data_IF_071686953873
#
_entry.id   IF_071686953873
#
_cell.length_a   1.000
_cell.length_b   1.000
_cell.length_c   1.000
_cell.angle_alpha   90.00
_cell.angle_beta   90.00
_cell.angle_gamma   90.00
#
_symmetry.space_group_name_H-M   'P 1'
#
loop_
_entity.id
_entity.type
_entity.pdbx_description
1 polymer ?
#
# COMPACT_ATOMS: atom_id res chain seq x y z
N UNK A 1 10.08 70.51 9.66
CA UNK A 1 8.82 69.66 8.52
C UNK A 1 9.57 69.09 7.35
N UNK A 2 10.26 69.54 6.62
CA UNK A 2 11.56 68.78 6.22
C UNK A 2 12.18 67.66 6.23
N UNK A 3 13.45 68.07 7.58
CA UNK A 3 14.11 67.50 7.92
C UNK A 3 13.45 66.26 8.91
N UNK A 4 12.31 66.78 9.87
CA UNK A 4 12.17 65.50 10.43
C UNK A 4 11.41 64.70 9.33
N UNK A 5 10.75 64.52 8.33
CA UNK A 5 10.43 63.78 7.54
C UNK A 5 11.29 62.95 7.09
N UNK A 6 12.49 63.32 6.60
CA UNK A 6 13.69 62.82 6.10
C UNK A 6 14.61 61.84 7.08
N UNK A 7 14.49 62.36 8.09
CA UNK A 7 15.03 61.61 9.84
C UNK A 7 13.85 59.91 9.73
N UNK A 8 12.50 60.45 9.84
CA UNK A 8 11.87 59.84 10.02
C UNK A 8 11.84 58.47 9.12
N UNK A 9 12.00 58.93 7.62
CA UNK A 9 12.20 57.79 6.65
C UNK A 9 13.43 57.26 7.06
N UNK A 10 14.64 57.74 7.36
CA UNK A 10 15.97 57.06 7.70
C UNK A 10 15.64 56.22 8.41
N UNK A 11 14.96 56.20 9.99
CA UNK A 11 15.06 55.81 10.88
C UNK A 11 14.35 54.33 10.76
N UNK A 12 12.83 54.49 9.92
CA UNK A 12 12.29 53.09 9.69
C UNK A 12 13.36 52.05 8.66
N UNK A 13 13.74 52.51 7.73
CA UNK A 13 14.65 52.12 6.72
C UNK A 13 15.87 51.31 7.47
N UNK A 14 16.42 52.05 8.64
CA UNK A 14 17.52 51.27 9.57
C UNK A 14 16.64 50.21 10.16
N UNK A 15 15.52 50.72 10.77
CA UNK A 15 14.80 49.49 11.85
C UNK A 15 14.55 48.11 10.61
N UNK A 16 14.21 48.82 9.74
CA UNK A 16 13.67 47.50 8.43
C UNK A 16 14.87 46.01 7.82
N UNK A 17 16.48 47.31 7.97
CA UNK A 17 17.15 46.54 7.96
C UNK A 17 17.66 45.19 9.04
N UNK A 18 18.10 46.49 10.03
CA UNK A 18 18.27 45.63 11.17
C UNK A 18 17.09 44.43 11.47
N UNK A 19 15.96 44.62 11.50
CA UNK A 19 15.14 43.28 11.97
C UNK A 19 15.48 42.48 10.85
N UNK A 20 15.57 42.70 9.07
CA UNK A 20 15.84 41.36 8.31
C UNK A 20 17.20 40.84 8.55
N UNK A 21 18.27 41.54 9.11
CA UNK A 21 19.29 40.86 9.46
C UNK A 21 19.80 40.44 10.85
N UNK A 22 18.59 40.37 11.78
CA UNK A 22 18.59 39.49 12.73
C UNK A 22 17.78 38.24 12.80
N UNK A 23 16.74 38.86 11.47
CA UNK A 23 16.07 37.51 11.10
C UNK A 23 16.09 36.87 10.17
N UNK A 24 17.53 36.71 9.48
CA UNK A 24 18.77 36.49 9.10
C UNK A 24 19.34 35.34 9.89
N UNK A 25 19.83 35.94 10.92
CA UNK A 25 20.62 35.22 11.99
C UNK A 25 20.10 34.26 12.66
N UNK A 26 18.66 34.56 13.20
CA UNK A 26 18.29 33.79 14.11
C UNK A 26 17.19 32.20 13.53
N UNK A 27 17.09 32.75 12.05
CA UNK A 27 16.06 31.84 11.55
C UNK A 27 16.87 31.27 10.35
N UNK A 28 18.27 31.91 10.01
CA UNK A 28 18.80 30.53 9.02
C UNK A 28 18.46 30.28 7.51
N UNK A 29 17.86 30.91 6.74
CA UNK A 29 17.34 30.69 5.71
C UNK A 29 16.59 31.44 4.64
N UNK A 30 15.96 30.80 3.86
CA UNK A 30 15.29 32.03 2.93
C UNK A 30 14.14 32.44 3.11
N UNK A 31 13.87 33.95 3.42
CA UNK A 31 12.81 34.52 3.88
C UNK A 31 11.71 34.68 2.53
N UNK A 32 12.68 34.11 1.13
CA UNK A 32 11.81 34.85 0.08
C UNK A 32 10.73 33.83 -0.14
N UNK A 33 10.70 32.51 0.65
CA UNK A 33 9.60 32.13 0.47
C UNK A 33 8.30 32.03 0.68
N UNK A 34 7.86 33.00 1.73
CA UNK A 34 6.61 32.63 2.60
C UNK A 34 5.72 33.89 1.98
N UNK A 35 6.13 34.86 0.65
CA UNK A 35 5.68 36.08 0.35
C UNK A 35 4.98 35.75 -1.04
N UNK A 36 5.47 34.61 -1.63
CA UNK A 36 4.67 34.36 -2.72
C UNK A 36 3.55 33.85 -2.77
N UNK A 37 2.28 34.26 -3.65
CA UNK A 37 1.01 33.46 -3.74
C UNK A 37 0.95 32.06 -3.68
N UNK A 38 0.49 31.17 -3.02
CA UNK A 38 0.75 29.83 -3.46
C UNK A 38 0.78 29.02 -4.30
N UNK A 39 2.12 28.32 -4.78
CA UNK A 39 2.02 27.47 -6.14
C UNK A 39 0.80 26.66 -5.37
N UNK A 40 0.02 25.96 -6.05
CA UNK A 40 -0.88 25.21 -5.72
C UNK A 40 -0.10 23.94 -5.38
N UNK A 41 -0.18 22.92 -4.10
CA UNK A 41 0.83 22.36 -3.68
C UNK A 41 1.52 21.39 -4.70
N UNK A 42 2.96 21.47 -5.43
CA UNK A 42 3.59 20.47 -5.72
C UNK A 42 3.58 19.45 -4.93
N UNK A 43 2.97 18.69 -4.53
CA UNK A 43 3.79 17.24 -4.02
C UNK A 43 4.80 17.26 -3.95
N UNK A 44 5.82 17.60 -2.99
CA UNK A 44 6.48 17.38 -2.88
C UNK A 44 7.13 16.09 -1.82
N UNK A 45 7.16 14.94 -2.29
CA UNK A 45 8.01 14.03 -1.05
C UNK A 45 8.49 13.96 -0.02
N UNK A 46 8.31 14.62 0.92
CA UNK A 46 9.16 15.00 2.22
C UNK A 46 9.98 13.83 2.35
N UNK A 47 11.18 13.58 1.81
CA UNK A 47 11.92 12.61 1.99
C UNK A 47 12.56 12.16 3.17
N UNK A 48 11.84 11.91 4.21
CA UNK A 48 12.07 10.81 5.40
C UNK A 48 10.88 10.29 5.87
N UNK A 49 9.68 9.62 4.87
CA UNK A 49 8.47 8.60 4.93
C UNK A 49 8.58 7.35 3.46
N UNK A 50 10.13 7.50 2.98
CA UNK A 50 10.05 7.33 2.29
C UNK A 50 10.26 5.61 1.79
N UNK A 51 10.01 4.68 2.46
CA UNK A 51 9.93 3.29 2.08
C UNK A 51 9.00 2.35 3.08
N UNK A 52 7.73 3.21 2.41
CA UNK A 52 6.39 1.92 3.14
C UNK A 52 5.65 2.30 1.95
N UNK A 53 4.75 1.26 1.67
CA UNK A 53 3.98 1.22 0.53
C UNK A 53 2.89 1.84 1.31
N UNK A 54 2.24 2.66 -0.30
CA UNK A 54 1.19 3.86 -0.44
C UNK A 54 0.00 3.03 -1.27
N UNK A 55 -1.11 3.82 -1.46
CA UNK A 55 -2.20 3.79 -2.00
C UNK A 55 -1.54 4.04 -3.52
N UNK A 56 -1.43 3.46 -4.86
CA UNK A 56 -1.57 3.69 -5.82
C UNK A 56 0.15 3.55 -6.56
N UNK A 57 0.92 2.71 -5.31
CA UNK A 57 2.11 1.98 -5.34
C UNK A 57 2.30 0.59 -6.45
N UNK A 58 2.97 0.59 -7.11
CA UNK A 58 3.02 -0.91 -7.81
C UNK A 58 4.14 -1.52 -7.42
N UNK A 59 4.03 -2.51 -6.61
CA UNK A 59 4.66 -3.62 -5.82
C UNK A 59 5.24 -4.89 -6.06
N UNK A 60 6.07 -5.48 -6.48
CA UNK A 60 6.11 -7.08 -6.14
C UNK A 60 6.21 -7.40 -5.33
N UNK A 61 5.50 -8.77 -4.74
CA UNK A 61 4.86 -9.48 -3.57
C UNK A 61 4.99 -10.97 -3.94
N UNK A 62 6.05 -11.53 -2.88
CA UNK A 62 5.22 -12.67 -2.46
C UNK A 62 4.59 -13.18 -1.25
N UNK A 63 3.99 -14.06 -1.49
CA UNK A 63 2.94 -14.86 -0.36
C UNK A 63 2.75 -16.22 -0.21
N UNK A 64 2.34 -16.59 0.98
CA UNK A 64 1.42 -18.07 1.58
C UNK A 64 0.06 -17.65 1.98
N UNK A 65 -0.69 -18.12 1.00
CA UNK A 65 -2.03 -18.53 1.36
C UNK A 65 -2.17 -18.89 2.45
N UNK A 66 -3.13 -19.09 3.74
CA UNK A 66 -3.36 -20.21 4.56
C UNK A 66 -5.10 -20.08 4.94
N UNK A 67 -5.21 -21.44 5.09
CA UNK A 67 -6.57 -21.58 6.18
C UNK A 67 -6.55 -21.27 7.23
N UNK A 68 -7.42 -20.53 8.16
CA UNK A 68 -7.46 -19.54 9.60
C UNK A 68 -7.37 -20.65 10.22
N UNK A 69 -8.41 -21.71 10.03
CA UNK A 69 -8.70 -22.66 11.15
C UNK A 69 -7.89 -23.52 11.60
N UNK A 70 -6.99 -24.00 10.64
CA UNK A 70 -5.98 -25.24 10.08
C UNK A 70 -4.49 -24.89 9.73
N UNK A 71 -4.32 -23.97 9.09
CA UNK A 71 -2.75 -23.38 8.76
C UNK A 71 -2.71 -23.98 7.30
N UNK A 72 -3.62 -25.08 6.91
CA UNK A 72 -3.06 -25.48 5.51
C UNK A 72 -2.77 -24.41 4.87
N UNK A 73 -1.67 -24.92 4.04
CA UNK A 73 -1.28 -23.56 2.62
C UNK A 73 -2.54 -24.08 1.20
N UNK A 74 -3.17 -23.16 0.76
CA UNK A 74 -3.87 -23.42 -0.07
C UNK A 74 -3.86 -22.83 -1.64
N UNK A 75 -2.78 -21.58 -1.61
CA UNK A 75 -2.04 -21.05 -2.64
C UNK A 75 -0.81 -20.59 -2.19
N UNK A 76 0.26 -20.29 -3.31
CA UNK A 76 1.62 -19.62 -2.34
C UNK A 76 2.20 -18.87 -4.50
N UNK A 77 2.68 -18.15 -4.09
CA UNK A 77 3.75 -17.75 -5.18
C UNK A 77 5.56 -18.59 -5.16
N UNK A 78 5.92 -19.44 -3.81
CA UNK A 78 7.22 -19.81 -3.73
C UNK A 78 6.32 -21.32 -4.16
N UNK A 79 7.81 -21.33 -5.10
CA UNK A 79 7.58 -23.37 -5.39
C UNK A 79 8.38 -24.35 -4.60
N UNK A 80 9.03 -24.25 -3.97
CA UNK A 80 9.14 -24.98 -2.89
C UNK A 80 8.25 -25.58 -1.30
N UNK A 81 7.60 -24.29 -1.87
CA UNK A 81 6.36 -24.41 -1.08
C UNK A 81 5.24 -25.20 -1.27
N UNK A 82 4.77 -24.77 -2.80
CA UNK A 82 4.24 -25.22 -3.44
C UNK A 82 3.58 -27.14 -3.40
N UNK A 83 5.34 -27.82 -3.82
CA UNK A 83 6.14 -29.15 -3.77
C UNK A 83 5.40 -29.36 -2.38
N UNK A 84 5.94 -28.71 -1.50
CA UNK A 84 6.13 -29.07 -0.02
C UNK A 84 4.42 -29.30 0.45
N UNK A 85 3.58 -28.68 -0.18
CA UNK A 85 2.31 -28.49 0.30
C UNK A 85 1.32 -29.67 -0.24
N UNK A 86 1.89 -30.17 -1.73
CA UNK A 86 1.22 -30.91 -2.73
C UNK A 86 -0.12 -30.38 -3.78
N UNK A 87 0.30 -29.00 -3.45
CA UNK A 87 -0.74 -27.89 -5.08
C UNK A 87 0.48 -27.42 -5.55
N UNK A 88 1.44 -28.07 -6.39
CA UNK A 88 1.88 -27.81 -7.32
C UNK A 88 1.41 -28.01 -8.82
N UNK A 89 1.37 -26.72 -9.62
CA UNK A 89 1.01 -27.17 -10.92
C UNK A 89 2.30 -26.63 -12.18
N UNK A 90 2.53 -27.56 -12.46
CA UNK A 90 3.22 -27.35 -13.73
C UNK A 90 3.01 -26.26 -14.95
N UNK A 91 1.46 -25.63 -14.97
CA UNK A 91 1.33 -24.98 -15.68
C UNK A 91 1.42 -23.15 -15.07
N UNK A 92 1.66 -23.16 -13.75
CA UNK A 92 1.84 -22.03 -13.20
C UNK A 92 3.67 -21.39 -13.10
N UNK A 93 3.52 -20.51 -13.20
CA UNK A 93 4.78 -19.40 -13.17
C UNK A 93 4.90 -19.22 -11.50
N UNK A 94 5.95 -19.58 -10.70
CA UNK A 94 6.07 -19.23 -9.45
C UNK A 94 6.98 -17.98 -9.04
N UNK A 95 6.60 -16.67 -9.12
CA UNK A 95 7.06 -15.61 -8.91
C UNK A 95 6.55 -14.82 -8.17
N UNK A 96 6.76 -14.02 -7.71
CA UNK A 96 5.93 -13.10 -7.26
C UNK A 96 5.34 -12.13 -8.13
N UNK A 97 3.99 -11.43 -7.15
CA UNK A 97 2.88 -10.87 -8.03
C UNK A 97 3.37 -9.30 -8.16
N UNK A 98 2.83 -9.31 -9.24
CA UNK A 98 2.46 -7.66 -9.47
C UNK A 98 1.50 -6.70 -9.23
N UNK A 99 1.82 -6.08 -8.36
CA UNK A 99 0.24 -5.79 -7.34
C UNK A 99 0.36 -4.19 -7.69
N UNK A 100 -0.94 -3.72 -8.47
CA UNK A 100 -0.88 -2.19 -7.90
C UNK A 100 -1.66 -1.71 -6.95
N UNK A 101 -1.14 -1.23 -5.86
CA UNK A 101 -2.21 -1.03 -4.33
C UNK A 101 -3.05 -0.12 -4.52
N UNK A 102 -4.67 -0.71 -4.96
CA UNK A 102 -5.65 -0.11 -5.37
C UNK A 102 -6.59 -1.41 -4.86
N UNK A 103 -7.28 -1.14 -3.47
CA UNK A 103 -7.91 -2.17 -3.10
C UNK A 103 -9.17 -1.93 -3.52
N UNK A 104 -9.95 -0.41 -3.72
CA UNK A 104 -11.45 -0.04 -4.06
C UNK A 104 -11.72 0.41 -5.82
N UNK A 105 -10.51 0.15 -6.71
CA UNK A 105 -10.62 0.49 -8.07
C UNK A 105 -11.04 1.70 -8.62
N UNK A 106 -10.27 2.85 -7.45
CA UNK A 106 -10.96 3.97 -7.45
C UNK A 106 -9.01 5.29 -7.71
N UNK A 107 -8.21 4.25 -8.25
CA UNK A 107 -6.96 5.16 -8.67
C UNK A 107 -6.43 4.14 -10.46
N UNK A 108 -5.93 4.71 -10.94
CA UNK A 108 -5.09 3.96 -12.61
C UNK A 108 -4.16 3.66 -12.28
N UNK A 109 -3.89 2.76 -12.78
CA UNK A 109 -2.14 2.50 -12.72
C UNK A 109 -1.27 3.12 -13.95
N UNK A 110 -0.24 3.36 -13.13
CA UNK A 110 0.78 4.67 -13.67
C UNK A 110 1.31 3.84 -15.01
N UNK A 111 1.18 4.68 -15.85
CA UNK A 111 1.98 4.48 -17.57
C UNK A 111 3.68 3.73 -17.76
N UNK A 112 3.95 2.65 -17.81
CA UNK A 112 4.99 2.27 -17.53
C UNK A 112 4.84 0.58 -16.97
N UNK A 113 3.16 0.54 -15.89
CA UNK A 113 3.18 -0.36 -14.93
C UNK A 113 2.05 -1.48 -15.39
N UNK A 114 1.36 -1.40 -16.75
CA UNK A 114 0.30 -2.21 -17.51
C UNK A 114 0.23 -3.31 -17.45
N UNK A 115 1.52 -3.71 -16.55
CA UNK A 115 1.88 -5.47 -16.35
C UNK A 115 1.27 -5.25 -14.67
N UNK A 116 1.00 -4.83 -13.86
CA UNK A 116 0.11 -4.45 -12.28
C UNK A 116 -0.84 -4.92 -12.73
N UNK A 117 -1.30 -5.33 -11.29
CA UNK A 117 -3.06 -5.72 -11.14
C UNK A 117 -2.99 -5.34 -10.03
N UNK A 118 -4.78 -5.11 -9.31
CA UNK A 118 -5.09 -5.34 -8.84
C UNK A 118 -6.41 -6.34 -8.40
N UNK A 119 -6.24 -7.23 -9.23
CA UNK A 119 -7.54 -8.71 -9.23
C UNK A 119 -6.95 -9.37 -8.48
N UNK A 120 -6.89 -8.88 -7.03
CA UNK A 120 -6.69 -9.28 -5.28
C UNK A 120 -7.76 -9.24 -4.62
N UNK A 121 -8.34 -9.65 -3.27
CA UNK A 121 -8.73 -9.83 -2.63
C UNK A 121 -8.45 -8.40 -1.94
N UNK A 122 -9.40 -7.62 -1.23
CA UNK A 122 -9.28 -6.53 -0.82
C UNK A 122 -8.70 -6.46 0.02
N UNK A 123 -8.71 -7.54 1.06
CA UNK A 123 -7.73 -7.81 2.59
C UNK A 123 -6.41 -7.82 2.39
N UNK A 124 -6.15 -8.58 1.09
CA UNK A 124 -4.53 -8.56 0.83
C UNK A 124 -3.64 -7.48 0.25
N UNK A 125 -4.37 -6.62 -0.53
CA UNK A 125 -4.29 -5.75 -0.98
C UNK A 125 -4.10 -4.55 -0.16
N UNK A 126 -4.98 -4.15 0.88
CA UNK A 126 -4.67 -3.35 2.28
C UNK A 126 -3.90 -3.69 2.96
N UNK A 127 -3.68 -4.71 3.26
CA UNK A 127 -2.74 -5.65 4.40
C UNK A 127 -1.25 -4.92 3.94
N UNK A 128 -0.79 -4.79 2.50
CA UNK A 128 0.38 -4.13 1.74
C UNK A 128 0.69 -2.16 2.35
N UNK A 129 -0.34 -1.53 2.68
CA UNK A 129 -0.48 -0.53 3.25
C UNK A 129 0.89 -0.12 4.02
N UNK A 130 1.52 0.35 4.02
CA UNK A 130 2.51 0.81 5.60
C UNK A 130 3.50 -0.29 5.29
N UNK A 131 3.60 -1.57 4.57
CA UNK A 131 4.40 -2.46 4.89
C UNK A 131 6.22 -1.45 4.17
N UNK A 132 7.06 -2.25 4.38
CA UNK A 132 8.29 -1.72 4.12
C UNK A 132 8.82 -2.71 2.94
N UNK A 133 10.00 -1.98 2.48
CA UNK A 133 10.38 -3.25 1.25
C UNK A 133 11.05 -3.98 2.10
N UNK A 134 11.33 -5.42 1.58
CA UNK A 134 11.93 -6.34 2.32
C UNK A 134 11.16 -7.06 3.55
N UNK A 135 9.77 -6.22 3.94
CA UNK A 135 9.46 -6.80 5.42
C UNK A 135 8.57 -8.04 4.75
N UNK A 136 8.32 -9.10 6.16
CA UNK A 136 7.63 -9.70 5.93
C UNK A 136 6.47 -9.84 7.08
N UNK A 137 4.99 -10.01 6.75
CA UNK A 137 3.81 -9.73 7.61
C UNK A 137 2.91 -10.73 7.47
N UNK A 138 2.21 -11.16 8.46
CA UNK A 138 1.27 -12.41 8.61
C UNK A 138 0.05 -11.49 9.05
N UNK A 139 -1.13 -11.55 8.55
CA UNK A 139 -2.39 -11.02 8.53
C UNK A 139 -3.60 -12.02 8.28
N UNK A 140 -4.04 -12.09 9.05
CA UNK A 140 -6.16 -12.65 9.32
C UNK A 140 -7.12 -12.04 8.22
N UNK A 141 -7.66 -12.32 7.46
CA UNK A 141 -8.03 -11.28 6.22
C UNK A 141 -9.76 -12.25 6.61
N UNK A 142 -10.71 -10.93 7.43
CA UNK A 142 -11.49 -11.82 7.81
C UNK A 142 -12.99 -11.80 6.50
N UNK A 143 -13.91 -13.11 6.07
CA UNK A 143 -14.27 -13.58 4.53
C UNK A 143 -14.90 -12.09 4.25
N UNK A 144 -15.00 -10.84 4.95
CA UNK A 144 -16.26 -10.27 3.99
C UNK A 144 -14.30 -9.10 3.10
N UNK A 145 -13.57 -9.59 3.29
CA UNK A 145 -12.03 -8.67 2.59
C UNK A 145 -11.82 -9.72 1.85
N UNK A 146 -12.01 -11.32 1.98
CA UNK A 146 -11.49 -12.36 1.53
C UNK A 146 -12.50 -12.77 -0.09
N UNK A 147 -12.74 -14.35 0.31
CA UNK A 147 -13.85 -14.61 -0.25
C UNK A 147 -14.95 -14.97 -0.33
N UNK A 148 -15.74 -13.75 0.97
CA UNK A 148 -16.88 -13.56 1.27
C UNK A 148 -17.19 -14.65 2.30
N UNK A 149 -18.48 -14.37 2.79
CA UNK A 149 -18.75 -15.68 4.05
C UNK A 149 -19.73 -16.84 3.00
N UNK A 150 -19.96 -17.61 3.84
CA UNK A 150 -20.44 -19.33 2.67
C UNK A 150 -21.89 -18.75 2.99
N UNK A 151 -22.19 -18.46 1.48
CA UNK A 151 -23.63 -18.29 1.06
C UNK A 151 -24.55 -19.99 1.17
N UNK A 152 -24.96 -20.69 3.00
CA UNK A 152 -25.92 -21.34 3.39
C UNK A 152 -26.82 -21.43 2.12
N UNK A 153 -27.35 -20.77 1.84
CA UNK A 153 -29.35 -20.91 1.17
C UNK A 153 -28.54 -21.03 -0.56
N UNK A 154 -27.40 -20.71 -0.48
CA UNK A 154 -26.72 -21.40 -2.69
C UNK A 154 -26.38 -22.33 -2.42
N UNK A 155 -25.30 -22.77 -1.35
CA UNK A 155 -25.44 -24.42 -0.72
C UNK A 155 -26.33 -25.56 -0.59
N UNK A 156 -26.99 -25.05 0.23
CA UNK A 156 -28.48 -25.88 0.04
C UNK A 156 -29.17 -26.08 -1.23
N UNK A 157 -29.41 -25.25 -1.91
CA UNK A 157 -30.27 -25.43 -3.38
C UNK A 157 -29.41 -26.18 -4.51
N UNK A 158 -28.08 -26.06 -4.13
CA UNK A 158 -27.12 -27.06 -4.71
C UNK A 158 -27.00 -28.22 -4.35
N UNK A 159 -27.36 -29.01 -2.99
CA UNK A 159 -27.54 -30.16 -2.60
C UNK A 159 -25.79 -30.13 -1.61
N UNK A 160 -25.57 -28.86 -1.78
CA UNK A 160 -23.78 -29.11 -1.08
C UNK A 160 -24.36 -28.71 0.49
N UNK A 161 -23.42 -29.60 1.31
CA UNK A 161 -23.63 -29.99 2.58
C UNK A 161 -23.14 -29.18 3.51
N UNK A 162 -23.41 -28.37 3.82
CA UNK A 162 -22.65 -27.28 4.85
C UNK A 162 -21.50 -27.96 5.83
N UNK A 163 -21.26 -29.39 5.75
CA UNK A 163 -19.84 -29.36 5.69
C UNK A 163 -18.64 -28.80 6.01
N UNK A 164 -18.12 -28.24 7.22
CA UNK A 164 -17.05 -27.18 7.57
C UNK A 164 -15.83 -27.88 6.84
N UNK A 165 -15.06 -26.68 6.11
CA UNK A 165 -13.90 -26.71 5.56
C UNK A 165 -12.93 -27.63 6.08
N UNK A 166 -12.94 -27.89 7.15
CA UNK A 166 -11.83 -29.11 7.88
C UNK A 166 -11.71 -30.07 7.20
N UNK A 167 -12.26 -30.68 6.02
CA UNK A 167 -12.17 -31.96 5.41
C UNK A 167 -11.46 -31.65 4.15
N UNK A 168 -9.90 -31.75 4.56
CA UNK A 168 -8.80 -31.40 3.36
C UNK A 168 -9.35 -33.09 2.56
N UNK A 169 -10.07 -32.80 1.51
CA UNK A 169 -9.76 -34.25 0.84
C UNK A 169 -8.13 -34.47 0.61
N UNK A 170 -7.96 -35.33 1.50
CA UNK A 170 -6.31 -36.25 0.72
C UNK A 170 -7.14 -37.03 -0.67
N UNK A 171 -6.53 -36.17 -1.59
CA UNK A 171 -6.64 -36.65 -3.22
C UNK A 171 -5.78 -37.91 -3.23
N UNK A 172 -5.29 -39.26 -1.92
CA UNK A 172 -4.38 -40.09 -2.33
C UNK A 172 -5.03 -41.48 -2.75
N UNK A 173 -7.46 -41.13 -2.52
CA UNK A 173 -7.97 -42.17 -3.12
C UNK A 173 -8.05 -41.80 -4.53
N UNK A 174 -6.73 -42.67 -5.48
CA UNK A 174 -6.95 -42.84 -6.40
C UNK A 174 -8.32 -43.50 -6.90
N UNK A 175 -9.22 -42.86 -7.68
CA UNK A 175 -10.72 -42.97 -8.23
C UNK A 175 -10.24 -44.16 -9.21
N UNK A 176 -9.86 -45.69 -8.87
CA UNK A 176 -9.73 -47.19 -9.49
C UNK A 176 -11.32 -46.92 -10.19
N UNK A 177 -11.26 -46.65 -11.34
CA UNK A 177 -12.17 -46.97 -13.02
C UNK A 177 -13.28 -47.20 -11.71
#
# INVERSE_FOLDING_TARGET
MQSEKIAAIALVVIIAGALGLYLSMVYGGDIWSNIAPSKPPSFQSTSNLENTVQLGDCVDVNYIGRFHSNGTVFDTSYEDIALKWNIYNANRIYQALKIFVNPYGNLTVPKGYENYTSSMIPGFIEALVGMKKGENKTVSIPPEKAYGTWNVSLAEQYGLSPYPIDYVVNDTQKIDK
#
